data_IF_253506295592
#
_entry.id   IF_253506295592
#
_cell.length_a   1.000
_cell.length_b   1.000
_cell.length_c   1.000
_cell.angle_alpha   90.00
_cell.angle_beta   90.00
_cell.angle_gamma   90.00
#
_symmetry.space_group_name_H-M   'P 1'
#
loop_
_entity.id
_entity.type
_entity.pdbx_description
1 polymer ?
#
# COMPACT_ATOMS: atom_id res chain seq x y z
N UNK A 1 19.02 34.88 -20.24
CA UNK A 1 18.07 33.53 -20.76
C UNK A 1 18.17 32.47 -19.57
N UNK A 2 18.07 32.17 -19.03
CA UNK A 2 17.34 31.95 -18.13
C UNK A 2 17.65 29.93 -18.58
N UNK A 3 18.86 29.35 -18.03
CA UNK A 3 19.54 27.84 -18.76
C UNK A 3 18.02 26.90 -18.36
N UNK A 4 17.36 26.41 -19.53
CA UNK A 4 15.99 25.14 -19.36
C UNK A 4 16.68 24.35 -17.64
N UNK A 5 15.85 24.54 -17.16
CA UNK A 5 16.29 23.71 -15.91
C UNK A 5 15.56 21.99 -16.16
N UNK A 6 16.45 21.58 -16.00
CA UNK A 6 15.69 20.04 -16.90
C UNK A 6 15.49 19.36 -15.36
N UNK A 7 14.02 19.66 -14.86
CA UNK A 7 13.21 18.78 -14.01
C UNK A 7 13.31 17.04 -14.51
N UNK A 8 14.12 16.57 -14.08
CA UNK A 8 13.58 15.13 -14.11
C UNK A 8 12.74 14.88 -13.27
N UNK A 9 11.78 15.00 -13.06
CA UNK A 9 10.46 14.80 -12.37
C UNK A 9 11.32 13.10 -13.04
N UNK A 10 11.81 12.22 -11.29
CA UNK A 10 11.65 10.78 -11.50
C UNK A 10 10.36 10.83 -12.41
N UNK A 11 10.51 9.97 -12.99
CA UNK A 11 9.78 9.25 -13.87
C UNK A 11 8.69 8.02 -13.00
N UNK A 12 7.50 8.82 -13.06
CA UNK A 12 6.64 7.72 -12.10
C UNK A 12 6.81 6.32 -12.13
N UNK A 13 7.20 5.33 -11.17
CA UNK A 13 7.79 4.34 -11.94
C UNK A 13 9.26 3.73 -10.47
N UNK A 14 9.32 4.76 -9.41
CA UNK A 14 10.17 4.19 -8.51
C UNK A 14 9.59 4.21 -6.70
N UNK A 15 8.81 4.40 -7.05
CA UNK A 15 8.69 4.48 -5.22
C UNK A 15 7.33 3.67 -4.56
N UNK A 16 7.89 2.34 -4.77
CA UNK A 16 7.20 1.46 -4.37
C UNK A 16 5.79 0.77 -4.32
N UNK A 17 5.50 0.12 -5.53
CA UNK A 17 4.03 -0.15 -5.92
C UNK A 17 3.30 -0.76 -4.39
N UNK A 18 2.31 0.19 -3.91
CA UNK A 18 1.98 0.08 -2.89
C UNK A 18 0.39 -0.50 -2.96
N UNK A 19 -0.01 -1.74 -2.63
CA UNK A 19 -1.42 -2.53 -2.21
C UNK A 19 -2.08 -2.13 -0.87
N UNK A 20 -3.18 -1.66 -0.82
CA UNK A 20 -4.22 -1.46 0.00
C UNK A 20 -4.92 -3.24 0.23
N UNK A 21 -4.35 -3.40 1.65
CA UNK A 21 -5.39 -4.88 1.89
C UNK A 21 -6.38 -4.50 2.86
N UNK A 22 -7.47 -5.29 2.51
CA UNK A 22 -8.79 -5.35 3.33
C UNK A 22 -8.45 -6.39 3.99
N UNK A 23 -8.79 -6.65 4.79
CA UNK A 23 -8.92 -8.07 5.90
C UNK A 23 -10.75 -7.54 6.61
N UNK A 24 -11.01 -8.81 6.59
CA UNK A 24 -11.83 -8.86 7.50
C UNK A 24 -11.82 -9.61 8.51
N UNK A 25 -11.70 -8.86 9.90
CA UNK A 25 -11.03 -9.50 11.31
C UNK A 25 -12.61 -9.19 12.23
N UNK A 26 -12.75 -10.49 13.37
CA UNK A 26 -13.59 -10.64 13.83
C UNK A 26 -13.17 -9.96 15.27
N UNK A 27 -13.87 -9.25 15.79
CA UNK A 27 -14.39 -8.69 17.00
C UNK A 27 -13.80 -9.71 18.32
N UNK A 28 -13.45 -9.79 18.89
CA UNK A 28 -13.09 -10.67 20.06
C UNK A 28 -14.35 -10.43 21.34
N UNK A 29 -14.71 -9.19 21.26
CA UNK A 29 -15.48 -8.81 22.31
C UNK A 29 -16.76 -9.27 21.89
N UNK A 30 -17.25 -8.83 20.84
CA UNK A 30 -18.81 -9.04 19.91
C UNK A 30 -18.94 -9.59 19.22
N UNK A 31 -17.88 -10.34 18.56
CA UNK A 31 -17.86 -11.75 17.33
C UNK A 31 -18.40 -11.17 15.71
N UNK A 32 -18.55 -9.59 15.77
CA UNK A 32 -18.92 -8.84 14.78
C UNK A 32 -17.49 -9.01 14.07
N UNK A 33 -17.78 -9.07 12.38
CA UNK A 33 -16.82 -8.94 11.66
C UNK A 33 -17.23 -7.11 11.13
N UNK A 34 -15.70 -6.88 11.26
CA UNK A 34 -14.85 -5.41 10.91
C UNK A 34 -14.18 -5.47 9.83
N UNK A 35 -13.91 -4.60 8.58
CA UNK A 35 -12.51 -4.73 7.89
C UNK A 35 -11.60 -3.49 8.05
N UNK A 36 -10.55 -4.29 8.30
CA UNK A 36 -9.34 -3.70 8.77
C UNK A 36 -8.48 -3.06 7.42
N UNK A 37 -8.23 -1.97 6.76
CA UNK A 37 -7.16 -1.60 5.90
C UNK A 37 -5.75 -1.51 6.24
N UNK A 38 -4.74 -1.93 5.43
CA UNK A 38 -3.58 -1.55 5.39
C UNK A 38 -2.83 -1.67 4.24
N UNK A 39 -2.21 -0.25 4.20
CA UNK A 39 -1.09 -0.06 3.09
C UNK A 39 0.31 -0.76 3.29
N UNK A 40 0.35 -1.58 2.28
CA UNK A 40 1.69 -2.56 2.28
C UNK A 40 2.35 -2.36 1.28
N UNK A 41 3.45 -2.71 0.89
CA UNK A 41 4.51 -3.29 -0.14
C UNK A 41 3.97 -4.26 -0.76
N UNK A 42 3.56 -3.81 -2.19
CA UNK A 42 2.98 -5.18 -2.90
C UNK A 42 4.46 -6.52 -3.37
N UNK A 43 5.39 -6.68 -2.80
CA UNK A 43 6.61 -7.53 -2.76
C UNK A 43 5.61 -8.34 -0.98
N UNK A 44 4.88 -7.85 -0.19
CA UNK A 44 4.44 -8.38 0.53
C UNK A 44 3.67 -8.67 1.13
N UNK A 45 2.69 -8.56 -0.38
CA UNK A 45 1.16 -9.28 -0.14
C UNK A 45 0.83 -10.37 -0.14
N UNK A 46 1.78 -11.46 -0.72
CA UNK A 46 1.50 -12.81 -0.55
C UNK A 46 1.68 -13.36 1.01
N UNK A 47 3.06 -12.37 1.74
CA UNK A 47 3.19 -13.30 3.20
C UNK A 47 2.22 -12.68 3.71
N UNK A 48 1.28 -11.50 3.91
CA UNK A 48 0.65 -11.14 4.32
C UNK A 48 -0.79 -11.15 4.42
N UNK A 49 -1.42 -11.90 3.28
CA UNK A 49 -2.16 -13.18 3.05
C UNK A 49 -2.29 -14.73 3.34
N UNK A 50 -1.07 -15.03 3.36
CA UNK A 50 -1.48 -16.40 3.75
C UNK A 50 -1.47 -16.72 5.39
N UNK A 51 -1.59 -15.67 5.98
CA UNK A 51 -1.89 -15.75 7.43
C UNK A 51 -3.08 -15.92 7.98
#
# INVERSE_FOLDING_TARGET
MAKKVVATLKKEGSGRDWAKLVRCVRSPKTGAYAFREEMIPTEAVKAALAK
#
